data_IF_419078741798
#
_entry.id   IF_419078741798
#
_cell.length_a   1.000
_cell.length_b   1.000
_cell.length_c   1.000
_cell.angle_alpha   90.00
_cell.angle_beta   90.00
_cell.angle_gamma   90.00
#
_symmetry.space_group_name_H-M   'P 1'
#
loop_
_entity.id
_entity.type
_entity.pdbx_description
1 polymer ?
#
# COMPACT_ATOMS: atom_id res chain seq x y z
N UNK A 1 -27.38 5.53 -64.19
CA UNK A 1 -26.10 6.19 -63.79
C UNK A 1 -25.75 5.91 -62.37
N UNK A 2 -24.33 5.63 -62.20
CA UNK A 2 -24.55 4.42 -60.88
C UNK A 2 -24.19 5.29 -59.37
N UNK A 3 -25.28 4.58 -58.45
CA UNK A 3 -25.59 4.89 -57.42
C UNK A 3 -24.28 4.97 -56.18
N UNK A 4 -24.31 6.08 -54.94
CA UNK A 4 -23.70 5.81 -53.56
C UNK A 4 -22.68 5.28 -53.18
N UNK A 5 -21.75 6.45 -52.64
CA UNK A 5 -20.73 6.10 -51.63
C UNK A 5 -20.68 5.34 -50.23
N UNK A 6 -20.26 4.75 -50.24
CA UNK A 6 -20.28 3.20 -49.45
C UNK A 6 -18.52 3.66 -48.61
N UNK A 7 -18.19 3.94 -47.24
CA UNK A 7 -17.58 4.10 -46.63
C UNK A 7 -16.86 3.17 -46.59
N UNK A 8 -15.45 3.25 -47.12
CA UNK A 8 -14.41 1.87 -46.37
C UNK A 8 -14.61 1.51 -44.80
N UNK A 9 -15.30 0.45 -44.46
CA UNK A 9 -15.40 -0.32 -43.08
C UNK A 9 -13.67 -0.88 -43.62
N UNK A 10 -12.90 -0.06 -42.34
CA UNK A 10 -11.31 -0.09 -42.04
C UNK A 10 -12.11 -1.97 -41.45
N UNK A 11 -11.07 -2.97 -42.05
CA UNK A 11 -12.02 -4.26 -41.59
C UNK A 11 -10.14 -4.65 -40.46
N UNK A 12 -11.10 -4.46 -39.49
CA UNK A 12 -10.63 -4.87 -38.02
C UNK A 12 -10.19 -6.29 -38.50
N UNK A 13 -8.90 -6.61 -38.80
CA UNK A 13 -8.25 -8.19 -38.85
C UNK A 13 -8.34 -8.57 -37.71
N UNK A 14 -9.12 -9.66 -37.50
CA UNK A 14 -8.53 -10.54 -36.15
C UNK A 14 -7.41 -10.92 -35.97
N UNK A 15 -6.74 -10.10 -35.33
CA UNK A 15 -5.04 -10.59 -35.32
C UNK A 15 -5.44 -11.97 -34.87
N UNK A 16 -4.36 -13.23 -35.21
CA UNK A 16 -4.30 -14.31 -35.12
C UNK A 16 -3.91 -14.68 -33.80
N UNK A 17 -4.52 -15.85 -33.09
CA UNK A 17 -4.37 -16.26 -31.91
C UNK A 17 -3.51 -17.02 -31.66
N UNK A 18 -2.40 -17.02 -32.50
CA UNK A 18 -0.96 -17.48 -32.28
C UNK A 18 -0.38 -17.00 -30.87
N UNK A 19 -0.74 -17.68 -29.18
CA UNK A 19 -0.24 -17.50 -28.03
C UNK A 19 -0.95 -17.99 -27.42
N UNK A 20 -1.62 -19.34 -27.64
CA UNK A 20 -2.06 -20.38 -26.04
C UNK A 20 -1.41 -21.62 -26.26
N UNK A 21 0.23 -20.87 -26.27
CA UNK A 21 1.20 -21.93 -26.42
C UNK A 21 1.67 -22.05 -24.66
N UNK A 22 2.33 -23.33 -24.46
CA UNK A 22 2.78 -23.25 -23.06
C UNK A 22 4.51 -22.75 -23.29
N UNK A 23 4.36 -21.88 -22.40
CA UNK A 23 6.19 -21.07 -22.27
C UNK A 23 6.77 -22.14 -22.46
N UNK A 24 8.15 -21.71 -23.03
CA UNK A 24 9.54 -22.56 -23.30
C UNK A 24 9.97 -21.96 -22.69
N UNK A 25 11.26 -22.93 -22.46
CA UNK A 25 12.40 -22.28 -21.26
C UNK A 25 13.05 -20.64 -21.65
N UNK A 26 13.49 -20.89 -22.85
CA UNK A 26 14.09 -19.89 -23.83
C UNK A 26 12.71 -18.72 -23.33
N UNK A 27 11.65 -18.77 -23.89
CA UNK A 27 10.57 -17.71 -23.52
C UNK A 27 10.78 -16.88 -21.59
N UNK A 28 11.16 -18.53 -21.09
CA UNK A 28 11.28 -17.96 -19.70
C UNK A 28 12.16 -17.18 -19.38
N UNK A 29 13.56 -17.45 -19.89
CA UNK A 29 15.34 -16.93 -19.50
C UNK A 29 14.75 -15.56 -20.36
N UNK A 30 14.39 -15.19 -21.55
CA UNK A 30 14.47 -14.14 -22.38
C UNK A 30 13.28 -13.20 -21.73
N UNK A 31 12.22 -13.66 -21.21
CA UNK A 31 11.26 -12.63 -19.91
C UNK A 31 11.75 -12.19 -19.03
N UNK A 32 13.28 -13.11 -18.03
CA UNK A 32 13.57 -13.25 -16.73
C UNK A 32 14.82 -11.61 -17.05
N UNK A 33 15.71 -11.48 -18.84
CA UNK A 33 16.17 -10.70 -19.22
C UNK A 33 15.51 -9.24 -19.34
N UNK A 34 14.70 -9.63 -20.06
CA UNK A 34 13.92 -8.12 -20.53
C UNK A 34 12.95 -7.27 -19.41
N UNK A 35 12.50 -7.90 -18.17
CA UNK A 35 11.68 -7.64 -17.41
C UNK A 35 12.33 -6.78 -16.69
N UNK A 36 14.12 -6.56 -16.27
CA UNK A 36 14.27 -5.36 -15.50
C UNK A 36 14.32 -4.28 -16.37
N UNK A 37 14.22 -3.88 -17.55
CA UNK A 37 14.34 -2.96 -18.62
C UNK A 37 13.66 -2.18 -19.25
N UNK A 38 12.20 -3.30 -19.44
CA UNK A 38 11.34 -3.21 -20.32
C UNK A 38 9.77 -3.39 -19.41
N UNK A 39 9.01 -2.54 -19.52
CA UNK A 39 7.41 -2.87 -19.17
C UNK A 39 7.15 -3.84 -19.75
N UNK A 40 5.95 -4.94 -19.20
CA UNK A 40 5.01 -6.23 -19.35
C UNK A 40 4.51 -5.92 -20.85
N UNK A 41 4.39 -4.59 -20.96
CA UNK A 41 4.02 -3.75 -22.47
C UNK A 41 4.63 -3.75 -23.14
N UNK A 42 5.80 -3.51 -23.17
CA UNK A 42 6.77 -3.24 -23.79
C UNK A 42 7.53 -4.90 -24.66
N UNK A 43 7.44 -5.44 -23.40
CA UNK A 43 7.95 -6.75 -23.16
C UNK A 43 7.33 -7.96 -24.62
N UNK A 44 5.68 -7.72 -24.70
CA UNK A 44 4.55 -7.88 -25.34
C UNK A 44 4.73 -7.85 -26.83
N UNK A 45 4.58 -6.86 -26.92
CA UNK A 45 5.01 -5.92 -27.95
C UNK A 45 6.17 -7.19 -28.65
N UNK A 46 7.72 -6.91 -27.93
CA UNK A 46 8.70 -7.24 -28.40
C UNK A 46 8.45 -9.09 -28.61
N UNK A 47 8.18 -9.84 -28.04
CA UNK A 47 7.87 -10.95 -27.99
C UNK A 47 6.67 -11.78 -28.62
N UNK A 48 5.55 -11.00 -29.56
CA UNK A 48 4.49 -10.81 -29.70
C UNK A 48 3.61 -11.83 -29.38
N UNK A 49 3.91 -11.55 -27.84
CA UNK A 49 2.60 -12.62 -26.41
C UNK A 49 1.96 -11.62 -26.32
N UNK A 50 0.04 -12.12 -26.28
CA UNK A 50 -0.38 -11.01 -25.18
C UNK A 50 -0.13 -10.88 -23.62
N UNK A 51 -0.27 -9.62 -23.26
CA UNK A 51 0.26 -9.04 -22.05
C UNK A 51 -0.20 -9.80 -21.07
N UNK A 52 -1.71 -10.25 -21.15
CA UNK A 52 -2.36 -11.01 -20.01
C UNK A 52 -1.31 -12.51 -19.85
N UNK A 53 -0.62 -12.69 -20.71
CA UNK A 53 0.22 -14.03 -20.80
C UNK A 53 1.83 -13.67 -20.19
N UNK A 54 2.26 -12.62 -20.63
CA UNK A 54 3.97 -11.97 -19.98
C UNK A 54 3.25 -12.09 -18.54
N UNK A 55 2.39 -10.97 -17.99
CA UNK A 55 1.94 -10.84 -16.98
C UNK A 55 2.09 -12.52 -15.88
N UNK A 56 1.11 -13.45 -16.51
CA UNK A 56 0.66 -14.33 -15.83
C UNK A 56 2.27 -15.45 -15.44
N UNK A 57 2.68 -15.18 -16.76
CA UNK A 57 4.21 -15.98 -16.78
C UNK A 57 5.39 -14.80 -15.61
N UNK A 58 5.37 -13.79 -15.80
CA UNK A 58 6.32 -12.80 -14.53
C UNK A 58 5.74 -13.52 -13.40
N UNK A 59 4.34 -13.20 -13.16
CA UNK A 59 4.29 -13.71 -11.55
C UNK A 59 4.57 -15.46 -11.24
N UNK A 60 4.51 -16.37 -12.40
CA UNK A 60 4.92 -17.71 -11.86
C UNK A 60 6.04 -17.50 -12.01
N UNK A 61 7.13 -16.68 -12.36
CA UNK A 61 8.67 -16.71 -12.47
C UNK A 61 8.78 -16.20 -11.05
N UNK A 62 8.33 -14.95 -10.07
CA UNK A 62 8.33 -14.21 -9.47
C UNK A 62 8.82 -12.65 -10.10
N UNK A 63 9.06 -12.50 -11.32
CA UNK A 63 9.16 -11.80 -11.15
C UNK A 63 8.47 -10.27 -11.28
N UNK A 64 9.07 -9.36 -10.17
CA UNK A 64 8.01 -8.34 -9.70
C UNK A 64 8.93 -7.44 -9.81
N UNK A 65 8.31 -6.01 -10.99
CA UNK A 65 9.01 -4.91 -11.21
C UNK A 65 9.33 -3.96 -9.80
N UNK A 66 10.25 -3.27 -9.38
CA UNK A 66 10.84 -2.84 -8.05
C UNK A 66 9.55 -1.50 -8.66
N UNK A 67 8.33 -1.53 -7.62
CA UNK A 67 7.58 -0.59 -7.67
C UNK A 67 8.54 0.73 -7.80
N UNK A 68 8.40 1.64 -8.42
CA UNK A 68 9.25 2.77 -8.50
C UNK A 68 9.16 3.35 -7.16
N UNK A 69 9.65 3.29 -6.09
CA UNK A 69 9.83 3.83 -5.03
C UNK A 69 9.55 5.34 -4.65
N UNK A 70 8.89 5.71 -3.90
CA UNK A 70 7.75 7.19 -4.13
C UNK A 70 9.17 7.88 -4.70
N UNK A 71 8.93 8.24 -5.44
CA UNK A 71 9.71 9.54 -6.67
C UNK A 71 10.37 10.65 -5.93
N UNK A 72 10.25 10.49 -4.55
CA UNK A 72 10.70 11.17 -3.68
C UNK A 72 12.20 10.99 -3.19
N UNK A 73 13.30 11.63 -3.07
CA UNK A 73 14.80 10.95 -2.78
C UNK A 73 14.71 10.52 -0.78
N UNK A 74 15.65 10.07 -1.08
CA UNK A 74 15.81 10.03 0.89
C UNK A 74 16.26 11.09 1.55
N UNK A 75 15.41 11.03 2.70
CA UNK A 75 15.50 12.84 3.76
C UNK A 75 14.00 13.56 3.67
N UNK A 76 13.20 13.06 1.93
CA UNK A 76 12.00 13.57 1.75
C UNK A 76 10.91 13.27 2.80
N UNK A 77 10.58 14.64 3.43
CA UNK A 77 9.19 14.42 4.54
C UNK A 77 7.82 14.18 4.27
N UNK A 78 6.56 14.02 4.95
CA UNK A 78 5.53 14.33 4.28
C UNK A 78 4.84 13.53 5.48
N UNK A 79 3.36 14.61 5.60
CA UNK A 79 2.35 13.78 6.01
C UNK A 79 1.58 12.82 6.08
N UNK A 80 1.36 11.54 6.72
CA UNK A 80 0.53 10.02 6.49
C UNK A 80 0.17 10.08 8.00
N UNK A 81 -1.26 10.06 8.25
CA UNK A 81 -2.06 9.71 9.38
C UNK A 81 -2.08 10.14 10.64
N UNK A 82 -1.66 11.63 9.95
CA UNK A 82 -1.34 12.12 11.63
C UNK A 82 0.21 12.27 11.96
N UNK A 83 1.51 11.81 11.15
CA UNK A 83 2.43 11.33 11.79
C UNK A 83 3.48 12.01 10.67
N UNK A 84 4.18 12.54 10.79
CA UNK A 84 5.33 13.40 10.23
C UNK A 84 6.28 12.03 10.11
N UNK A 85 6.74 11.69 8.67
CA UNK A 85 7.37 10.67 8.17
C UNK A 85 8.24 10.96 7.38
N UNK A 86 9.47 10.37 7.24
CA UNK A 86 10.96 10.97 6.31
C UNK A 86 11.15 9.22 5.52
N UNK A 87 11.65 9.54 4.87
CA UNK A 87 12.05 8.72 3.69
C UNK A 87 13.58 8.05 3.97
N UNK A 88 13.48 7.14 4.55
CA UNK A 88 14.93 6.52 5.00
C UNK A 88 15.85 5.22 4.38
N UNK A 89 15.00 4.77 3.74
CA UNK A 89 15.49 3.45 2.44
C UNK A 89 14.40 4.24 1.04
N UNK A 90 15.63 3.87 -0.18
CA UNK A 90 14.72 2.92 -1.22
C UNK A 90 14.76 1.62 -1.47
N UNK A 91 13.88 1.07 -0.95
CA UNK A 91 14.04 -0.74 -1.39
C UNK A 91 12.61 -1.02 -2.18
N UNK A 92 11.33 0.12 -2.33
CA UNK A 92 10.72 -0.08 -3.38
C UNK A 92 9.31 -0.82 -2.11
N UNK A 93 9.86 -0.97 -1.26
CA UNK A 93 8.65 -1.47 0.18
C UNK A 93 8.08 -0.42 0.91
N UNK A 94 7.03 0.90 0.58
CA UNK A 94 7.25 2.23 1.38
C UNK A 94 7.28 2.03 2.58
N UNK A 95 6.74 0.67 3.47
CA UNK A 95 6.74 0.47 4.83
C UNK A 95 7.92 0.30 5.56
N UNK A 96 9.25 0.52 4.72
CA UNK A 96 10.68 -0.29 4.84
C UNK A 96 11.20 1.58 4.70
N UNK A 97 10.57 1.82 3.51
CA UNK A 97 11.67 3.29 3.46
C UNK A 97 10.83 4.02 3.87
N UNK A 98 9.73 4.14 4.46
CA UNK A 98 9.07 5.49 5.72
C UNK A 98 8.99 5.29 7.00
N UNK A 99 9.87 6.20 7.63
CA UNK A 99 9.55 5.95 9.08
C UNK A 99 9.18 6.99 9.88
N UNK A 100 8.59 7.36 10.72
CA UNK A 100 8.28 8.61 11.90
C UNK A 100 9.50 9.65 11.96
N UNK A 101 9.40 10.65 11.97
CA UNK A 101 10.18 11.59 11.85
C UNK A 101 10.60 11.58 14.02
N UNK A 102 10.05 11.26 14.01
CA UNK A 102 10.19 11.07 16.09
C UNK A 102 10.75 9.61 16.29
N UNK A 103 10.62 8.56 15.34
CA UNK A 103 10.71 7.57 16.01
C UNK A 103 12.73 7.55 15.72
N UNK A 104 12.78 8.51 14.57
CA UNK A 104 14.10 8.90 13.62
C UNK A 104 14.95 9.44 14.86
N UNK A 105 14.59 10.44 15.50
CA UNK A 105 14.88 11.79 16.45
C UNK A 105 15.30 10.80 17.47
N UNK A 106 14.22 10.40 18.50
CA UNK A 106 14.21 9.14 19.38
C UNK A 106 15.48 8.39 19.40
N UNK A 107 15.48 7.98 18.20
CA UNK A 107 16.96 6.47 18.01
C UNK A 107 17.94 7.09 18.29
N UNK A 108 18.65 8.22 17.55
CA UNK A 108 19.34 8.99 17.71
C UNK A 108 19.77 9.56 18.76
N UNK A 109 18.86 9.86 20.06
CA UNK A 109 19.69 10.29 20.80
C UNK A 109 19.37 9.35 22.03
N UNK A 110 18.78 8.41 22.28
CA UNK A 110 18.04 7.53 23.02
C UNK A 110 18.28 6.15 22.86
N UNK A 111 18.88 6.06 21.87
CA UNK A 111 19.52 4.23 20.83
C UNK A 111 17.41 3.51 20.72
N UNK A 112 18.01 1.93 19.90
CA UNK A 112 16.65 1.85 19.27
C UNK A 112 15.61 1.27 20.58
N UNK A 113 14.07 1.79 20.17
CA UNK A 113 13.17 1.43 21.15
C UNK A 113 12.87 -0.13 21.37
N UNK A 114 13.08 -0.32 23.14
CA UNK A 114 12.93 -1.86 23.03
C UNK A 114 11.58 -2.46 22.59
N UNK A 115 11.73 -3.99 22.51
CA UNK A 115 10.26 -4.69 22.23
C UNK A 115 9.32 -4.82 22.85
N UNK A 116 8.03 -4.02 22.34
CA UNK A 116 6.96 -4.05 23.17
C UNK A 116 6.46 -2.90 24.05
N UNK A 117 7.54 -1.86 23.36
CA UNK A 117 7.65 -0.40 23.69
C UNK A 117 6.85 0.33 22.64
N UNK A 118 6.08 1.70 22.80
CA UNK A 118 5.81 2.19 21.94
C UNK A 118 6.14 3.89 22.01
N UNK A 119 6.46 4.64 20.99
CA UNK A 119 6.73 6.07 21.53
C UNK A 119 5.55 6.81 21.35
N UNK A 120 5.51 7.62 21.96
CA UNK A 120 4.10 8.33 22.03
C UNK A 120 4.43 9.78 22.59
N UNK A 121 3.20 11.16 22.57
CA UNK A 121 3.47 12.39 23.22
C UNK A 121 2.82 11.63 24.93
N UNK A 122 3.88 12.30 25.41
CA UNK A 122 2.70 11.80 27.29
C UNK A 122 1.58 12.93 27.58
N UNK A 123 1.66 14.39 26.78
CA UNK A 123 0.49 15.27 26.13
C UNK A 123 0.09 15.76 25.31
N UNK A 124 -0.68 15.09 24.81
CA UNK A 124 -1.30 15.51 23.59
C UNK A 124 -1.67 16.84 23.26
N UNK A 125 -2.09 17.86 24.10
CA UNK A 125 -2.34 19.31 24.25
C UNK A 125 -0.51 20.15 24.73
N UNK A 126 0.21 19.39 24.37
CA UNK A 126 1.29 20.18 24.48
C UNK A 126 1.65 19.88 23.18
N UNK A 127 3.15 20.64 22.88
CA UNK A 127 3.83 20.65 21.11
C UNK A 127 4.71 19.47 21.76
N UNK A 128 5.11 18.88 20.17
CA UNK A 128 6.13 17.63 19.72
C UNK A 128 7.28 17.74 20.36
N UNK A 129 7.57 18.07 21.86
CA UNK A 129 9.29 18.41 22.08
C UNK A 129 9.39 16.61 22.43
N UNK A 130 10.76 16.48 22.58
CA UNK A 130 11.87 15.58 23.07
C UNK A 130 11.14 15.18 24.42
N UNK A 131 11.12 16.15 25.13
CA UNK A 131 10.52 16.14 26.79
C UNK A 131 9.19 15.37 26.57
N UNK A 132 8.20 15.66 25.80
CA UNK A 132 6.72 15.45 25.51
C UNK A 132 6.88 14.09 25.12
N UNK A 133 7.78 13.52 24.73
CA UNK A 133 7.99 12.10 23.96
C UNK A 133 8.34 10.81 24.79
N UNK A 134 7.45 9.97 25.26
CA UNK A 134 7.75 8.79 26.39
C UNK A 134 7.73 7.72 25.69
N UNK A 135 8.44 6.46 26.46
CA UNK A 135 7.94 4.66 25.91
C UNK A 135 7.48 4.51 26.66
N UNK A 136 6.15 4.01 26.42
CA UNK A 136 4.56 3.41 27.05
C UNK A 136 5.00 1.81 26.34
N UNK A 137 4.67 0.61 27.32
CA UNK A 137 4.19 -0.56 27.10
C UNK A 137 2.66 -0.44 26.39
N UNK A 138 2.16 -1.55 25.68
CA UNK A 138 0.61 -1.50 25.29
C UNK A 138 -0.46 -1.23 26.89
N UNK A 139 -0.34 -1.43 27.65
CA UNK A 139 -0.67 -1.57 28.74
C UNK A 139 -0.83 -0.46 29.45
N UNK A 140 0.13 0.28 29.56
CA UNK A 140 0.29 1.78 29.66
C UNK A 140 -0.10 2.72 29.31
N UNK A 141 -0.21 2.61 27.61
CA UNK A 141 -1.03 3.29 27.45
C UNK A 141 -2.53 2.92 26.91
N UNK A 142 -3.08 1.43 27.51
CA UNK A 142 -4.45 1.58 27.47
C UNK A 142 -5.10 1.93 29.19
N UNK A 143 -3.85 1.97 30.23
CA UNK A 143 -4.57 2.25 31.41
C UNK A 143 -4.98 4.06 31.22
N UNK A 144 -3.71 4.74 30.65
CA UNK A 144 -4.02 6.10 30.10
C UNK A 144 -4.90 6.95 29.49
N UNK A 145 -5.27 5.74 28.80
CA UNK A 145 -6.97 5.97 27.77
C UNK A 145 -8.02 5.70 28.85
N UNK A 146 -8.20 4.85 29.53
CA UNK A 146 -9.19 4.12 30.53
C UNK A 146 -9.17 4.83 31.55
N UNK A 147 -8.46 5.76 32.02
CA UNK A 147 -7.82 6.83 32.89
C UNK A 147 -8.98 8.06 32.55
N UNK A 148 -8.54 8.57 31.46
CA UNK A 148 -9.54 9.50 30.75
C UNK A 148 -10.73 9.50 30.56
N UNK A 149 -11.15 8.20 30.75
CA UNK A 149 -12.88 7.55 30.58
C UNK A 149 -13.18 7.12 31.89
N UNK A 150 -12.42 7.16 32.87
CA UNK A 150 -12.55 6.74 34.05
C UNK A 150 -14.45 7.37 34.77
N UNK A 151 -14.73 8.70 34.44
CA UNK A 151 -15.98 9.25 34.67
C UNK A 151 -17.57 8.30 34.38
N UNK A 152 -18.22 8.28 35.02
CA UNK A 152 -19.02 6.66 34.94
C UNK A 152 -20.08 7.18 33.59
N UNK A 153 -20.35 8.21 33.09
CA UNK A 153 -21.21 9.00 32.60
C UNK A 153 -20.55 8.80 31.13
N UNK A 154 -19.01 9.29 30.95
CA UNK A 154 -18.36 8.82 29.89
C UNK A 154 -18.15 7.54 29.32
N UNK A 155 -17.90 6.48 30.37
CA UNK A 155 -18.27 4.95 29.88
C UNK A 155 -19.36 4.44 29.25
N UNK A 156 -20.64 5.18 30.01
CA UNK A 156 -21.61 5.20 28.92
C UNK A 156 -22.06 5.49 27.77
N UNK A 157 -21.64 6.79 27.60
CA UNK A 157 -21.82 7.42 26.56
C UNK A 157 -20.61 6.52 25.41
N UNK A 158 -19.80 6.11 25.50
CA UNK A 158 -18.82 5.34 24.99
C UNK A 158 -19.48 4.19 24.47
N UNK A 159 -20.16 3.51 25.38
CA UNK A 159 -21.12 2.34 25.44
C UNK A 159 -22.03 2.38 24.38
N UNK A 160 -22.63 3.13 24.31
CA UNK A 160 -24.29 3.81 23.70
C UNK A 160 -23.31 4.71 22.18
N UNK A 161 -22.31 5.16 21.82
CA UNK A 161 -21.83 5.37 20.74
C UNK A 161 -21.49 4.09 19.60
N UNK A 162 -21.17 2.92 20.81
CA UNK A 162 -20.65 2.18 19.73
C UNK A 162 -21.89 1.00 19.50
N UNK A 163 -22.74 1.12 20.12
CA UNK A 163 -23.88 0.49 20.31
C UNK A 163 -24.92 1.07 18.78
N UNK A 164 -25.05 2.70 18.65
CA UNK A 164 -25.59 2.68 17.55
C UNK A 164 -24.46 3.11 16.25
N UNK A 165 -23.44 2.87 16.71
CA UNK A 165 -22.39 2.51 15.55
C UNK A 165 -22.70 1.36 14.60
N UNK A 166 -22.48 0.29 15.39
CA UNK A 166 -23.13 -1.41 15.34
C UNK A 166 -24.90 -1.43 14.69
N UNK A 167 -25.32 -0.87 15.28
CA UNK A 167 -26.88 -0.53 14.76
C UNK A 167 -26.74 0.22 13.46
N UNK A 168 -26.12 1.19 12.99
CA UNK A 168 -25.96 1.82 12.09
C UNK A 168 -25.36 0.34 10.80
N UNK A 169 -24.07 -0.11 11.49
CA UNK A 169 -23.15 -0.95 10.16
C UNK A 169 -23.98 -2.04 9.87
N UNK A 170 -25.22 -2.61 10.99
CA UNK A 170 -25.71 -3.85 10.65
C UNK A 170 -27.26 -3.33 9.37
N UNK A 171 -27.33 -2.56 9.40
CA UNK A 171 -28.39 -1.78 8.58
C UNK A 171 -27.95 -1.40 7.26
N UNK A 172 -26.92 -0.94 7.47
CA UNK A 172 -25.90 -0.41 6.05
C UNK A 172 -24.66 -1.29 5.48
N UNK A 173 -24.64 -2.40 5.86
CA UNK A 173 -23.88 -3.45 5.60
C UNK A 173 -24.65 -4.37 4.23
N UNK A 174 -24.25 -4.01 2.79
CA UNK A 174 -24.78 -4.94 1.99
C UNK A 174 -25.02 -6.55 2.38
N UNK A 175 -25.80 -7.00 2.37
CA UNK A 175 -26.11 -8.37 2.72
C UNK A 175 -25.12 -9.13 1.87
N UNK A 176 -24.02 -9.55 2.43
CA UNK A 176 -23.21 -10.51 1.50
C UNK A 176 -24.13 -11.79 0.56
N UNK A 177 -24.25 -11.45 -0.30
CA UNK A 177 -25.08 -12.90 -0.71
C UNK A 177 -23.72 -14.00 -0.62
N UNK A 178 -24.12 -15.05 0.09
CA UNK A 178 -23.40 -16.05 -0.10
C UNK A 178 -23.67 -17.12 -0.87
N UNK A 179 -22.29 -17.71 -1.03
CA UNK A 179 -22.56 -18.26 -2.30
C UNK A 179 -22.99 -19.33 -3.46
#
# INVERSE_FOLDING_TARGET
MNPRNVGEQSTIRPHPKEGRGKWTAQESSRLRELYPQHTARQIASMMSKPLTEVQRQATKLGLRKHNKGSSKHIGSERMDRGYLIRKVTDTGQPKKDWKRVELIEWEALNGPIPAGMMLMVKNPALPRTMDNLGLFTSQQHWERVLVQNQHPELRQLCQLKGQITQAINRRTSPKRKAP
#
